data_IF_826277163307
#
_entry.id   IF_826277163307
#
_cell.length_a   1.000
_cell.length_b   1.000
_cell.length_c   1.000
_cell.angle_alpha   90.00
_cell.angle_beta   90.00
_cell.angle_gamma   90.00
#
_symmetry.space_group_name_H-M   'P 1'
#
loop_
_entity.id
_entity.type
_entity.pdbx_description
1 polymer ?
#
# COMPACT_ATOMS: atom_id res chain seq x y z
N UNK A 1 19.91 50.73 25.38
CA UNK A 1 20.19 49.64 25.61
C UNK A 1 18.74 48.78 25.96
N UNK A 2 18.25 47.71 24.89
CA UNK A 2 17.49 47.24 25.04
C UNK A 2 17.54 45.63 24.64
N UNK A 3 17.95 44.23 25.38
CA UNK A 3 18.32 43.54 25.11
C UNK A 3 17.74 42.60 24.43
N UNK A 4 18.23 42.70 23.14
CA UNK A 4 17.74 41.58 22.40
C UNK A 4 17.39 39.97 22.60
N UNK A 5 16.59 39.43 23.02
CA UNK A 5 17.17 37.74 23.39
C UNK A 5 16.28 37.19 21.64
N UNK A 6 17.54 36.92 21.48
CA UNK A 6 17.61 35.98 19.95
C UNK A 6 17.14 34.71 20.32
N UNK A 7 15.41 34.50 20.50
CA UNK A 7 14.80 33.19 20.64
C UNK A 7 15.63 32.18 19.45
N UNK A 8 16.91 31.31 19.60
CA UNK A 8 17.08 30.28 18.67
C UNK A 8 15.97 29.29 17.79
N UNK A 9 15.62 29.86 16.88
CA UNK A 9 14.28 28.84 15.93
C UNK A 9 14.93 27.59 16.25
N UNK A 10 14.62 26.42 16.89
CA UNK A 10 15.17 24.87 16.62
C UNK A 10 15.01 24.70 15.49
N UNK A 11 15.89 24.27 14.59
CA UNK A 11 15.93 23.63 13.29
C UNK A 11 15.07 22.76 13.55
N UNK A 12 13.97 22.11 12.18
CA UNK A 12 13.12 21.25 12.91
C UNK A 12 13.97 19.78 12.85
N UNK A 13 13.62 18.94 13.86
CA UNK A 13 14.61 17.42 13.52
C UNK A 13 13.93 16.92 12.90
N UNK A 14 13.46 17.27 11.68
CA UNK A 14 13.32 16.44 10.53
C UNK A 14 13.59 14.96 10.18
N UNK A 15 14.70 14.90 11.15
CA UNK A 15 15.50 13.68 10.61
C UNK A 15 15.98 12.46 11.56
N UNK A 16 15.38 13.17 12.65
CA UNK A 16 14.11 11.77 13.30
C UNK A 16 13.21 11.11 13.30
N UNK A 17 12.03 12.16 12.87
CA UNK A 17 11.15 11.71 12.29
C UNK A 17 10.80 10.45 11.71
N UNK A 18 12.16 10.44 10.92
CA UNK A 18 12.23 9.66 9.62
C UNK A 18 12.94 8.41 9.54
N UNK A 19 13.77 8.26 10.90
CA UNK A 19 14.16 6.88 11.21
C UNK A 19 13.32 5.66 11.46
N UNK A 20 13.81 4.53 10.33
CA UNK A 20 13.27 3.28 10.99
C UNK A 20 13.26 2.80 12.15
N UNK A 21 12.43 2.24 12.77
CA UNK A 21 11.64 1.79 14.05
C UNK A 21 12.75 0.50 13.92
N UNK A 22 13.54 -0.09 14.68
CA UNK A 22 13.98 -1.66 15.11
C UNK A 22 13.18 -2.16 14.40
N UNK A 23 11.87 -2.60 14.87
CA UNK A 23 11.21 -3.67 14.72
C UNK A 23 10.67 -3.14 12.96
N UNK A 24 10.60 -2.32 12.75
CA UNK A 24 10.12 -1.85 11.28
C UNK A 24 11.35 -2.69 10.18
N UNK A 25 12.64 -2.42 10.88
CA UNK A 25 13.98 -2.94 9.95
C UNK A 25 14.05 -4.80 10.04
N UNK A 26 13.68 -5.14 11.20
CA UNK A 26 13.68 -6.78 11.20
C UNK A 26 12.95 -6.77 12.50
N UNK A 27 11.55 -7.69 13.01
CA UNK A 27 11.39 -8.79 11.98
C UNK A 27 10.06 -7.71 10.63
N UNK A 28 9.62 -6.78 11.26
CA UNK A 28 8.58 -6.03 10.13
C UNK A 28 7.46 -6.57 10.40
N UNK A 29 7.18 -6.81 11.19
CA UNK A 29 5.88 -6.63 12.39
C UNK A 29 5.88 -7.26 13.51
N UNK A 30 5.05 -6.56 14.30
CA UNK A 30 4.47 -6.62 15.75
C UNK A 30 3.55 -8.11 16.01
N UNK A 31 3.85 -8.82 17.01
CA UNK A 31 2.98 -10.20 17.36
C UNK A 31 2.34 -9.77 18.45
N UNK A 32 0.83 -9.65 19.13
CA UNK A 32 0.63 -9.52 19.87
C UNK A 32 0.70 -10.96 20.53
N UNK A 33 1.19 -10.95 21.84
CA UNK A 33 1.72 -11.86 22.86
C UNK A 33 0.73 -12.42 23.67
N UNK A 34 -0.35 -12.27 23.55
CA UNK A 34 -1.70 -13.15 23.98
C UNK A 34 -2.31 -14.37 22.16
N UNK A 35 -2.23 -13.55 21.21
CA UNK A 35 -3.17 -14.72 20.14
C UNK A 35 -2.27 -15.02 19.47
N UNK A 36 -0.81 -14.64 19.64
CA UNK A 36 0.40 -14.73 18.17
C UNK A 36 0.52 -14.37 16.87
N UNK A 37 -1.06 -13.48 16.79
CA UNK A 37 -1.40 -13.17 15.46
C UNK A 37 -0.51 -11.29 15.26
N UNK A 38 0.01 -10.91 14.32
CA UNK A 38 0.45 -9.68 13.89
C UNK A 38 -0.35 -8.73 14.27
N UNK A 39 -0.32 -7.94 14.71
CA UNK A 39 -0.59 -6.17 15.03
C UNK A 39 -0.16 -4.82 14.41
N UNK A 40 1.30 -5.33 13.71
CA UNK A 40 1.53 -4.46 12.81
C UNK A 40 2.95 -5.04 11.69
N UNK A 41 2.54 -3.82 10.90
CA UNK A 41 3.20 -4.21 9.96
C UNK A 41 3.89 -3.65 8.82
N UNK A 42 5.39 -3.16 8.70
CA UNK A 42 6.73 -2.92 8.42
C UNK A 42 5.97 -2.27 6.54
N UNK A 43 6.51 -1.19 5.99
CA UNK A 43 6.44 -1.02 5.08
C UNK A 43 7.35 -1.65 3.93
N UNK A 44 8.74 -2.36 4.46
CA UNK A 44 9.83 -3.34 3.80
C UNK A 44 8.74 -4.57 4.00
N UNK A 45 7.96 -4.91 4.61
CA UNK A 45 7.16 -6.65 4.86
C UNK A 45 6.21 -6.53 3.86
N UNK A 46 5.12 -5.43 3.73
CA UNK A 46 4.46 -5.35 3.08
C UNK A 46 4.50 -5.35 1.23
N UNK A 47 5.55 -5.04 1.13
CA UNK A 47 6.13 -4.29 -0.06
C UNK A 47 7.26 -5.56 -0.82
N UNK A 48 7.29 -6.79 -0.26
CA UNK A 48 7.79 -8.09 -0.20
C UNK A 48 7.24 -8.68 -1.30
N UNK A 49 6.44 -8.08 -2.27
CA UNK A 49 5.30 -8.74 -3.40
C UNK A 49 4.86 -10.00 -3.22
N UNK A 50 4.41 -10.49 -2.17
CA UNK A 50 3.29 -11.47 -1.60
C UNK A 50 2.40 -11.22 -1.08
N UNK A 51 1.17 -11.06 -1.37
CA UNK A 51 -0.23 -10.69 -0.11
C UNK A 51 0.38 -11.43 1.26
N UNK A 52 0.20 -10.20 2.63
CA UNK A 52 0.49 -10.88 3.68
C UNK A 52 -0.93 -11.31 4.26
N UNK A 53 -1.35 -12.64 5.08
CA UNK A 53 -2.48 -12.73 5.47
C UNK A 53 -2.43 -11.59 7.17
N UNK A 54 -3.55 -11.20 7.24
CA UNK A 54 -3.72 -10.28 8.32
C UNK A 54 -5.06 -10.45 8.97
N UNK A 55 -6.10 -11.25 8.55
CA UNK A 55 -7.18 -12.09 9.27
C UNK A 55 -7.33 -13.24 8.31
N UNK A 56 -8.43 -14.25 9.19
CA UNK A 56 -8.57 -15.51 8.26
C UNK A 56 -9.65 -14.77 6.46
N UNK A 57 -8.99 -15.70 5.47
CA UNK A 57 -9.32 -14.73 4.57
C UNK A 57 -8.85 -13.83 3.58
N UNK A 58 -8.59 -12.57 4.79
CA UNK A 58 -8.16 -11.27 4.40
C UNK A 58 -6.46 -11.26 4.06
N UNK A 59 -6.49 -10.99 2.91
CA UNK A 59 -4.52 -10.62 2.58
C UNK A 59 -4.17 -9.10 2.67
N UNK A 60 -3.40 -8.35 2.39
CA UNK A 60 -2.92 -7.29 2.31
C UNK A 60 -1.61 -7.24 1.54
N UNK A 61 -1.38 -6.31 0.78
CA UNK A 61 0.01 -6.27 0.20
C UNK A 61 -0.05 -4.43 -0.86
N UNK A 62 0.69 -3.88 -0.48
CA UNK A 62 1.54 -2.89 -0.84
C UNK A 62 2.33 -2.77 -2.90
N UNK A 63 1.87 -2.28 -3.27
CA UNK A 63 2.24 -2.51 -4.96
C UNK A 63 3.07 -1.01 -4.86
N UNK A 64 4.49 -1.13 -5.13
CA UNK A 64 5.32 -0.04 -5.87
C UNK A 64 5.64 -0.35 -7.67
N UNK A 65 4.10 0.30 -8.03
CA UNK A 65 4.86 0.06 -9.72
C UNK A 65 5.85 1.19 -9.51
N UNK A 66 6.51 1.38 -10.15
CA UNK A 66 7.88 1.69 -10.72
C UNK A 66 7.79 2.45 -11.99
N UNK A 67 8.41 3.21 -12.73
CA UNK A 67 7.84 4.32 -13.55
C UNK A 67 7.95 3.17 -15.07
N UNK A 68 7.23 3.39 -15.75
CA UNK A 68 6.45 2.88 -17.16
C UNK A 68 5.87 1.21 -16.93
N UNK A 69 5.96 0.66 -15.68
CA UNK A 69 5.78 -0.67 -15.07
C UNK A 69 4.32 -0.44 -15.26
N UNK A 70 3.98 -2.03 -15.07
CA UNK A 70 2.40 -2.09 -15.15
C UNK A 70 2.22 -3.85 -13.97
N UNK A 71 0.89 -4.28 -13.70
CA UNK A 71 1.32 -4.97 -12.74
C UNK A 71 -0.43 -5.90 -13.38
N UNK A 72 -0.48 -6.93 -13.29
CA UNK A 72 -1.71 -8.02 -14.17
C UNK A 72 -1.91 -8.53 -12.94
N UNK A 73 -3.52 -8.48 -12.67
CA UNK A 73 -4.30 -10.05 -12.15
C UNK A 73 -4.57 -10.48 -13.01
N UNK A 74 -4.75 -12.17 -13.29
CA UNK A 74 -5.32 -12.55 -13.93
C UNK A 74 -6.42 -12.96 -13.58
N UNK A 75 -7.26 -13.42 -14.18
CA UNK A 75 -8.47 -13.88 -13.77
C UNK A 75 -8.51 -14.97 -12.48
N UNK A 76 -9.15 -14.85 -11.72
CA UNK A 76 -9.60 -15.41 -10.24
C UNK A 76 -11.23 -15.37 -9.83
N UNK A 77 -11.73 -16.69 -9.68
CA UNK A 77 -12.78 -16.99 -9.31
C UNK A 77 -13.31 -16.94 -8.40
N UNK A 78 -12.50 -16.88 -7.08
CA UNK A 78 -12.66 -16.53 -5.78
C UNK A 78 -11.54 -15.30 -5.16
N UNK A 79 -11.35 -14.64 -5.69
CA UNK A 79 -11.12 -12.83 -5.18
C UNK A 79 -11.82 -11.67 -5.53
N UNK A 80 -12.27 -11.48 -3.93
CA UNK A 80 -12.14 -9.69 -4.32
C UNK A 80 -11.23 -8.78 -3.58
N UNK A 81 -10.71 -8.09 -4.71
CA UNK A 81 -9.87 -6.75 -4.44
C UNK A 81 -10.62 -5.46 -4.22
N UNK A 82 -9.97 -5.10 -2.80
CA UNK A 82 -10.00 -3.45 -3.03
C UNK A 82 -9.02 -2.83 -3.11
N UNK A 83 -8.27 -1.65 -3.83
CA UNK A 83 -7.15 -1.04 -4.39
C UNK A 83 -7.49 0.28 -4.35
N UNK A 84 -6.42 1.02 -3.45
CA UNK A 84 -6.58 2.05 -3.28
C UNK A 84 -5.31 3.18 -3.68
N UNK A 85 -5.46 4.17 -4.69
CA UNK A 85 -4.23 4.79 -4.66
C UNK A 85 -3.78 5.48 -3.10
N UNK A 86 -2.73 4.65 -3.06
CA UNK A 86 -1.71 5.95 -1.73
C UNK A 86 -1.00 6.88 -2.33
N UNK A 87 -0.22 7.04 -3.19
CA UNK A 87 0.46 7.92 -3.50
C UNK A 87 0.56 7.70 -4.81
N UNK A 88 0.97 8.71 -6.06
CA UNK A 88 1.28 8.84 -7.74
C UNK A 88 -0.07 9.17 -8.18
N UNK A 89 -0.59 8.55 -9.71
CA UNK A 89 -1.39 8.05 -10.70
C UNK A 89 -1.35 6.96 -11.44
N UNK A 90 -2.13 6.42 -11.90
CA UNK A 90 -2.35 4.74 -12.50
C UNK A 90 -3.38 5.06 -13.07
N UNK A 91 -2.72 4.34 -14.22
CA UNK A 91 -4.17 3.80 -15.01
C UNK A 91 -4.42 2.53 -15.56
N UNK A 92 -5.53 2.49 -14.91
CA UNK A 92 -6.64 1.12 -14.59
C UNK A 92 -7.46 0.69 -15.74
N UNK A 93 -7.02 -0.71 -16.29
CA UNK A 93 -7.56 -1.57 -17.43
C UNK A 93 -8.65 -2.21 -16.76
N UNK A 94 -10.02 -2.56 -16.92
CA UNK A 94 -10.84 -4.09 -16.61
C UNK A 94 -12.31 -3.77 -17.40
N UNK A 95 -12.29 -4.86 -18.10
CA UNK A 95 -13.80 -4.94 -18.77
C UNK A 95 -14.11 -3.88 -19.53
N UNK A 96 -13.13 -3.58 -20.29
CA UNK A 96 -12.47 -2.82 -21.46
C UNK A 96 -12.84 -1.35 -21.46
N UNK A 97 -12.62 -0.65 -19.90
CA UNK A 97 -12.91 0.57 -19.35
C UNK A 97 -11.55 0.84 -19.02
N UNK A 98 -10.74 1.81 -19.59
CA UNK A 98 -9.43 2.25 -19.10
C UNK A 98 -9.82 3.68 -18.74
N UNK A 99 -9.70 3.84 -17.05
CA UNK A 99 -9.67 5.12 -16.07
C UNK A 99 -8.35 5.60 -15.81
N UNK A 100 -8.22 6.52 -15.32
CA UNK A 100 -6.90 7.11 -14.50
C UNK A 100 -7.80 6.97 -13.15
N UNK A 101 -7.12 7.19 -12.04
CA UNK A 101 -6.59 7.56 -10.38
C UNK A 101 -5.75 7.73 -9.94
N UNK A 102 -6.02 8.94 -9.75
CA UNK A 102 -5.32 9.98 -8.51
C UNK A 102 -5.23 9.16 -6.99
N UNK A 103 -4.39 9.99 -5.98
CA UNK A 103 -4.34 9.76 -4.61
C UNK A 103 -6.06 9.42 -3.68
N UNK A 104 -5.99 8.82 -3.61
CA UNK A 104 -7.42 8.60 -2.24
C UNK A 104 -8.69 8.15 -3.39
N UNK A 105 -8.46 7.85 -4.73
CA UNK A 105 -8.72 6.92 -5.54
C UNK A 105 -9.18 5.41 -5.02
N UNK A 106 -10.39 5.23 -5.46
CA UNK A 106 -10.31 3.89 -5.36
C UNK A 106 -11.04 2.68 -6.44
N UNK A 107 -10.44 1.30 -6.80
CA UNK A 107 -11.25 0.21 -7.61
C UNK A 107 -11.46 -0.87 -7.11
N UNK A 108 -12.26 -1.60 -7.43
CA UNK A 108 -12.63 -2.86 -7.01
C UNK A 108 -12.38 -4.26 -8.62
N UNK A 109 -11.54 -5.25 -7.75
CA UNK A 109 -11.55 -6.21 -9.05
C UNK A 109 -12.62 -7.13 -8.41
N UNK A 110 -13.36 -7.39 -9.14
CA UNK A 110 -13.92 -8.94 -8.76
C UNK A 110 -14.00 -10.06 -9.09
N UNK A 111 -14.51 -11.37 -8.81
CA UNK A 111 -14.13 -12.50 -8.90
C UNK A 111 -14.47 -12.65 -10.92
N UNK A 112 -13.74 -13.44 -11.38
CA UNK A 112 -13.96 -13.73 -12.98
C UNK A 112 -13.38 -12.49 -13.72
N UNK A 113 -12.97 -11.35 -12.86
CA UNK A 113 -12.11 -10.39 -13.88
C UNK A 113 -10.96 -9.77 -13.59
N UNK A 114 -10.46 -9.87 -15.09
CA UNK A 114 -9.40 -9.26 -15.34
C UNK A 114 -9.10 -7.67 -14.65
N UNK A 115 -8.00 -7.39 -14.30
CA UNK A 115 -7.11 -6.25 -14.09
C UNK A 115 -5.56 -5.68 -14.53
N UNK A 116 -5.40 -4.65 -15.00
CA UNK A 116 -4.50 -4.30 -15.36
C UNK A 116 -3.81 -2.68 -14.61
N UNK A 117 -2.96 -2.78 -14.36
CA UNK A 117 -2.50 -1.44 -13.58
C UNK A 117 -1.02 -0.92 -13.82
N UNK A 118 -1.26 0.42 -14.48
CA UNK A 118 0.16 1.03 -15.45
C UNK A 118 0.52 1.92 -14.74
N UNK A 119 1.90 2.54 -14.58
CA UNK A 119 2.12 3.53 -14.02
C UNK A 119 2.77 4.32 -15.39
N UNK A 120 2.52 5.11 -15.51
CA UNK A 120 2.66 6.27 -17.10
C UNK A 120 3.86 7.79 -16.32
N UNK A 121 4.03 7.55 -14.95
CA UNK A 121 4.82 8.58 -14.47
C UNK A 121 6.09 8.13 -14.70
N UNK A 122 7.08 9.48 -14.47
CA UNK A 122 8.45 8.84 -13.74
C UNK A 122 8.71 8.98 -12.83
N UNK A 123 7.87 8.91 -11.92
CA UNK A 123 8.43 8.76 -10.37
C UNK A 123 7.29 7.29 -10.03
N UNK A 124 7.51 6.84 -8.71
CA UNK A 124 6.34 5.44 -8.85
C UNK A 124 5.34 6.14 -8.25
N UNK A 125 4.46 5.48 -8.48
CA UNK A 125 2.97 5.26 -7.68
C UNK A 125 2.48 3.75 -6.87
N UNK A 126 2.14 3.89 -5.80
CA UNK A 126 1.90 3.50 -4.59
C UNK A 126 0.16 2.96 -4.48
N UNK A 127 0.28 1.63 -4.82
CA UNK A 127 -1.53 0.62 -4.75
C UNK A 127 -1.28 0.09 -3.15
N UNK A 128 -2.33 0.49 -2.41
CA UNK A 128 -2.52 -0.37 -1.20
C UNK A 128 -4.06 -1.71 -1.98
N UNK A 129 -3.48 -2.95 -1.76
CA UNK A 129 -4.68 -3.81 -2.10
C UNK A 129 -4.83 -4.77 -0.87
N UNK A 130 -6.14 -4.51 -0.72
CA UNK A 130 -7.27 -5.67 0.10
C UNK A 130 -7.30 -6.89 -0.35
N UNK A 131 -6.62 -8.11 -0.95
CA UNK A 131 -8.12 -9.47 -1.10
C UNK A 131 -8.39 -9.81 0.27
N UNK A 132 -9.82 -9.94 -0.04
CA UNK A 132 -10.56 -11.16 0.50
C UNK A 132 -10.47 -12.58 -0.50
N UNK A 133 -10.11 -13.98 -0.10
CA UNK A 133 -10.30 -15.08 -0.50
C UNK A 133 -11.38 -15.91 -0.09
N UNK A 134 -11.84 -16.86 -0.82
CA UNK A 134 -12.82 -17.86 -1.25
C UNK A 134 -14.28 -16.87 -0.93
N UNK A 135 -14.18 -15.71 -1.92
CA UNK A 135 -14.98 -14.55 -1.97
C UNK A 135 -16.46 -15.09 -2.64
N UNK A 136 -17.39 -15.98 -2.20
CA UNK A 136 -18.69 -16.15 -3.00
C UNK A 136 -19.26 -15.00 -3.01
N UNK A 137 -20.17 -14.39 -4.47
CA UNK A 137 -21.16 -13.48 -4.43
C UNK A 137 -22.73 -14.10 -3.74
N UNK A 138 -23.14 -14.13 -2.53
CA UNK A 138 -24.35 -13.94 -1.86
C UNK A 138 -25.50 -13.51 -2.92
#
# INVERSE_FOLDING_TARGET
MRDQTLTIMGRPEIGVELEMEDWEVAPGRIKDESSSDNVAYSNSYLTSGQPVTVSEDVSFNIMVLKPGSANHWAVEDDKLRTCSVASGKIRVTMNEKTFNLGPNGMFVVRPGQTCKVENRLYMDSVVHCTTIGDFSLQ
#
